data_IF_734336998011
#
_entry.id   IF_734336998011
#
_cell.length_a   1.000
_cell.length_b   1.000
_cell.length_c   1.000
_cell.angle_alpha   90.00
_cell.angle_beta   90.00
_cell.angle_gamma   90.00
#
_symmetry.space_group_name_H-M   'P 1'
#
loop_
_entity.id
_entity.type
_entity.pdbx_description
1 polymer ?
#
# COMPACT_ATOMS: atom_id res chain seq x y z
N UNK A 1 -7.73 -1.61 1.45
CA UNK A 1 -8.08 -3.38 0.94
C UNK A 1 -7.97 -4.17 2.63
N UNK A 2 -7.22 -4.27 3.33
CA UNK A 2 -7.25 -5.26 4.67
C UNK A 2 -8.91 -4.93 5.70
N UNK A 3 -8.94 -4.09 5.82
CA UNK A 3 -10.09 -3.64 6.06
C UNK A 3 -11.76 -3.59 5.22
N UNK A 4 -11.31 -3.81 4.46
CA UNK A 4 -12.65 -3.88 3.21
C UNK A 4 -12.94 -5.92 3.07
N UNK A 5 -11.88 -6.33 3.46
CA UNK A 5 -12.05 -7.82 4.02
C UNK A 5 -12.91 -8.04 4.70
N UNK A 6 -12.43 -7.38 5.84
CA UNK A 6 -12.92 -7.46 7.20
C UNK A 6 -14.95 -6.86 7.39
N UNK A 7 -15.12 -6.04 6.47
CA UNK A 7 -16.14 -5.10 6.16
C UNK A 7 -17.29 -6.23 5.00
N UNK A 8 -16.57 -6.68 4.46
CA UNK A 8 -17.37 -7.91 3.43
C UNK A 8 -17.58 -8.69 4.14
N UNK A 9 -16.69 -9.42 4.65
CA UNK A 9 -16.93 -10.45 5.86
C UNK A 9 -18.46 -10.46 7.35
N UNK A 10 -18.21 -9.79 7.61
CA UNK A 10 -19.17 -9.00 8.29
C UNK A 10 -20.31 -8.67 8.07
N UNK A 11 -20.47 -8.00 7.03
CA UNK A 11 -21.54 -7.29 6.02
C UNK A 11 -22.37 -9.19 5.51
N UNK A 12 -21.55 -10.15 5.03
CA UNK A 12 -22.06 -11.32 4.55
C UNK A 12 -22.67 -11.94 5.64
N UNK A 13 -22.09 -12.05 6.84
CA UNK A 13 -22.63 -12.49 8.05
C UNK A 13 -24.06 -12.14 8.46
N UNK A 14 -23.70 -10.76 8.76
CA UNK A 14 -24.95 -10.11 9.06
C UNK A 14 -26.38 -10.36 7.80
N UNK A 15 -26.27 -10.36 6.72
CA UNK A 15 -26.99 -10.81 5.49
C UNK A 15 -27.45 -12.01 5.85
N UNK A 16 -26.89 -12.73 5.96
CA UNK A 16 -27.20 -14.62 6.10
C UNK A 16 -27.80 -14.60 7.34
N UNK A 17 -28.03 -13.80 8.50
CA UNK A 17 -28.53 -14.11 9.57
C UNK A 17 -29.65 -13.17 9.86
N UNK A 18 -29.49 -12.20 9.08
CA UNK A 18 -31.02 -10.80 8.96
C UNK A 18 -31.04 -10.92 7.86
N UNK A 19 -30.84 -11.25 6.90
CA UNK A 19 -31.54 -10.78 5.48
C UNK A 19 -31.10 -9.59 4.93
N UNK A 20 -30.73 -8.81 5.89
CA UNK A 20 -30.25 -7.38 5.54
C UNK A 20 -28.49 -7.01 5.02
N UNK A 21 -28.09 -6.71 4.31
CA UNK A 21 -27.49 -5.98 3.22
C UNK A 21 -26.96 -4.56 3.94
N UNK A 22 -26.27 -4.49 5.16
CA UNK A 22 -25.45 -3.25 5.79
C UNK A 22 -25.00 -2.63 5.06
N UNK A 23 -24.32 -2.81 3.68
CA UNK A 23 -23.39 -2.32 2.72
C UNK A 23 -24.54 -0.91 2.28
N UNK A 24 -25.97 -1.20 1.67
CA UNK A 24 -26.68 -0.18 1.72
C UNK A 24 -27.35 0.67 2.28
N UNK A 25 -26.78 0.57 3.97
CA UNK A 25 -26.87 2.05 4.97
C UNK A 25 -25.25 2.53 5.21
N UNK A 26 -25.45 3.88 5.16
CA UNK A 26 -24.30 4.67 5.04
C UNK A 26 -23.61 4.84 6.37
N UNK A 27 -24.53 4.66 7.63
CA UNK A 27 -24.64 5.10 9.08
C UNK A 27 -23.58 3.56 9.30
N UNK A 28 -24.56 2.60 8.82
CA UNK A 28 -24.21 0.98 9.10
C UNK A 28 -22.79 0.74 8.71
N UNK A 29 -22.33 1.26 7.41
CA UNK A 29 -20.82 1.01 6.87
C UNK A 29 -19.85 1.49 7.37
N UNK A 30 -20.17 2.93 8.08
CA UNK A 30 -18.95 3.56 8.71
C UNK A 30 -18.59 3.01 9.74
N UNK A 31 -20.09 2.23 10.95
CA UNK A 31 -19.69 1.96 11.76
C UNK A 31 -19.06 0.43 11.61
N UNK A 32 -19.38 -0.20 10.49
CA UNK A 32 -18.23 -1.76 10.27
C UNK A 32 -16.85 -1.01 9.79
N UNK A 33 -16.26 0.15 9.48
CA UNK A 33 -15.52 0.33 8.92
C UNK A 33 -14.61 0.36 10.21
N UNK A 34 -15.15 1.50 11.11
CA UNK A 34 -14.91 2.02 12.52
C UNK A 34 -14.03 0.60 13.24
N UNK A 35 -14.88 -0.28 13.26
CA UNK A 35 -15.17 -1.85 14.09
C UNK A 35 -13.63 -2.72 13.80
N UNK A 36 -13.50 -2.75 11.98
CA UNK A 36 -12.91 -3.52 10.92
C UNK A 36 -11.67 -3.00 11.59
N UNK A 37 -11.30 -1.66 11.42
CA UNK A 37 -10.25 -1.05 11.82
C UNK A 37 -9.60 -1.54 13.17
N UNK A 38 -10.42 -1.13 13.86
CA UNK A 38 -10.10 -1.59 15.15
C UNK A 38 -10.13 -2.92 15.18
N UNK A 39 -10.69 -4.17 15.20
CA UNK A 39 -10.15 -5.31 15.07
C UNK A 39 -9.02 -5.67 14.45
N UNK A 40 -8.62 -5.05 13.52
CA UNK A 40 -7.90 -5.20 12.94
C UNK A 40 -6.09 -5.14 13.82
N UNK A 41 -6.55 -3.99 14.18
CA UNK A 41 -5.44 -3.03 14.94
C UNK A 41 -5.11 -4.23 16.52
N UNK A 42 -6.30 -4.17 17.06
CA UNK A 42 -6.11 -5.10 18.36
C UNK A 42 -5.12 -6.76 17.26
N UNK A 43 -5.87 -7.23 17.10
CA UNK A 43 -5.77 -8.52 16.45
C UNK A 43 -3.99 -8.51 16.06
N UNK A 44 -3.09 -7.57 16.31
CA UNK A 44 -1.89 -7.77 15.97
C UNK A 44 -1.27 -8.21 17.49
N UNK A 45 -1.70 -7.97 18.42
CA UNK A 45 -1.38 -7.95 19.61
C UNK A 45 -2.15 -9.23 20.17
N UNK A 46 -3.43 -9.17 20.30
CA UNK A 46 -4.43 -10.43 20.86
C UNK A 46 -4.63 -11.27 19.78
N UNK A 47 -5.18 -12.73 19.75
CA UNK A 47 -6.00 -13.79 19.15
C UNK A 47 -7.40 -13.51 19.06
N UNK A 48 -7.88 -12.97 19.21
CA UNK A 48 -9.51 -12.67 18.96
C UNK A 48 -9.38 -11.21 19.48
N UNK A 49 -10.71 -10.38 18.26
CA UNK A 49 -11.24 -9.22 18.85
C UNK A 49 -12.77 -9.46 19.00
N UNK A 50 -13.51 -9.04 19.62
CA UNK A 50 -15.19 -9.19 20.03
C UNK A 50 -15.43 -7.34 19.01
N UNK A 51 -15.90 -8.01 18.18
CA UNK A 51 -17.01 -6.68 17.56
C UNK A 51 -18.51 -6.90 17.50
N UNK A 52 -18.67 -5.65 18.28
CA UNK A 52 -20.32 -5.50 19.18
C UNK A 52 -20.70 -3.88 18.89
N UNK A 53 -21.54 -4.19 18.00
CA UNK A 53 -22.38 -2.91 17.02
C UNK A 53 -24.09 -2.97 17.47
N UNK A 54 -24.57 -2.90 18.86
CA UNK A 54 -25.39 -2.36 19.22
C UNK A 54 -26.42 -1.26 17.88
N UNK A 55 -27.39 -2.01 17.83
CA UNK A 55 -28.79 -1.08 17.05
C UNK A 55 -27.64 -0.31 15.58
N UNK A 56 -27.13 -1.55 15.00
CA UNK A 56 -26.84 -1.54 13.88
C UNK A 56 -27.76 -0.93 13.02
N UNK A 57 -28.32 -1.56 12.39
CA UNK A 57 -30.07 -1.22 11.64
C UNK A 57 -31.50 -1.70 12.46
N UNK A 58 -32.41 -1.29 12.10
CA UNK A 58 -33.17 -2.06 12.07
C UNK A 58 -34.49 -2.24 11.22
N UNK A 59 -35.55 -3.45 11.52
CA UNK A 59 -36.12 -3.75 10.21
C UNK A 59 -37.58 -4.04 11.40
N UNK A 60 -38.98 -4.63 10.68
CA UNK A 60 -40.02 -4.54 11.01
C UNK A 60 -40.37 -5.03 12.36
N UNK A 61 -39.36 -5.90 12.45
CA UNK A 61 -39.40 -7.01 13.80
C UNK A 61 -38.64 -6.12 15.05
N UNK A 62 -38.04 -5.05 14.40
CA UNK A 62 -37.43 -3.99 15.59
C UNK A 62 -35.60 -3.98 15.65
N UNK A 63 -35.32 -3.50 16.50
CA UNK A 63 -33.63 -3.03 16.00
C UNK A 63 -32.79 -4.22 15.94
N UNK A 64 -31.92 -4.27 15.58
CA UNK A 64 -30.64 -5.23 14.86
C UNK A 64 -29.39 -4.67 15.15
N UNK A 65 -28.25 -6.17 16.16
CA UNK A 65 -27.47 -5.94 16.48
C UNK A 65 -26.64 -6.80 15.89
N UNK A 66 -25.18 -6.59 15.57
CA UNK A 66 -24.08 -7.42 15.11
C UNK A 66 -22.79 -7.44 16.45
N UNK A 67 -23.15 -8.71 16.79
CA UNK A 67 -22.24 -8.94 17.98
C UNK A 67 -21.17 -10.76 17.20
N UNK A 68 -20.45 -10.61 17.36
CA UNK A 68 -19.52 -11.63 16.54
C UNK A 68 -18.13 -11.25 16.75
N UNK A 69 -16.98 -12.61 17.00
CA UNK A 69 -15.65 -12.32 17.49
C UNK A 69 -14.90 -12.79 16.02
N UNK A 70 -14.13 -11.85 15.88
CA UNK A 70 -13.03 -11.94 14.21
C UNK A 70 -11.54 -12.67 15.29
N UNK A 71 -11.30 -13.71 15.01
CA UNK A 71 -9.77 -14.70 15.53
C UNK A 71 -8.47 -14.26 14.03
N UNK A 72 -7.64 -14.06 14.79
CA UNK A 72 -6.51 -13.91 13.78
C UNK A 72 -6.40 -14.70 12.75
N UNK A 73 -6.56 -15.96 13.14
CA UNK A 73 -6.88 -17.03 11.85
C UNK A 73 -7.81 -16.66 10.79
N UNK A 74 -8.88 -16.17 11.32
CA UNK A 74 -9.95 -15.87 10.39
C UNK A 74 -9.17 -14.55 9.48
N UNK A 75 -8.81 -13.46 10.38
CA UNK A 75 -8.37 -12.13 10.00
C UNK A 75 -7.26 -12.88 8.43
N UNK A 76 -6.18 -13.77 9.30
CA UNK A 76 -5.50 -14.35 8.39
C UNK A 76 -5.90 -14.87 6.64
N UNK A 77 -6.89 -15.71 6.98
CA UNK A 77 -7.85 -16.25 6.01
C UNK A 77 -8.89 -15.39 4.58
N UNK A 78 -9.14 -14.50 5.64
CA UNK A 78 -9.76 -12.95 4.68
C UNK A 78 -8.55 -12.39 3.78
N UNK A 79 -7.13 -12.35 4.49
CA UNK A 79 -6.23 -10.98 3.54
C UNK A 79 -4.58 -12.05 3.24
N UNK A 80 -4.93 -13.16 3.35
CA UNK A 80 -3.93 -14.06 2.93
C UNK A 80 -3.55 -13.58 1.32
N UNK A 81 -4.28 -13.47 0.70
CA UNK A 81 -4.09 -13.03 -0.62
C UNK A 81 -3.39 -11.68 -0.77
N UNK A 82 -3.49 -10.64 0.00
CA UNK A 82 -2.95 -9.45 -0.38
C UNK A 82 -1.65 -9.52 0.31
N UNK A 83 -1.45 -10.49 1.11
CA UNK A 83 -0.13 -10.44 1.72
C UNK A 83 0.91 -11.12 0.30
N UNK A 84 0.37 -11.93 0.20
CA UNK A 84 1.16 -12.43 -1.23
C UNK A 84 1.10 -11.32 -2.45
N UNK A 85 -0.13 -10.50 -2.28
CA UNK A 85 0.58 -10.29 -3.62
C UNK A 85 1.66 -8.67 -3.45
N UNK A 86 1.42 -7.83 -2.26
CA UNK A 86 2.79 -7.62 -1.32
C UNK A 86 3.98 -7.85 -1.19
N UNK A 87 4.18 -9.57 -1.52
CA UNK A 87 5.21 -9.88 -2.30
C UNK A 87 6.11 -9.42 -3.08
N UNK A 88 5.44 -8.88 -4.06
CA UNK A 88 5.74 -9.18 -5.68
C UNK A 88 6.51 -7.81 -6.03
N UNK A 89 6.00 -6.66 -5.26
CA UNK A 89 7.15 -5.80 -5.18
C UNK A 89 8.17 -5.48 -4.57
N UNK A 90 8.21 -6.51 -3.74
CA UNK A 90 9.18 -6.48 -2.94
C UNK A 90 10.73 -7.87 -3.81
N UNK A 91 9.74 -8.78 -4.61
CA UNK A 91 10.60 -9.35 -5.45
C UNK A 91 11.31 -8.87 -6.71
N UNK A 92 10.38 -7.85 -7.57
CA UNK A 92 10.68 -6.47 -8.13
C UNK A 92 11.93 -5.98 -7.89
N UNK A 93 11.89 -5.56 -6.95
CA UNK A 93 12.94 -4.29 -6.18
C UNK A 93 14.38 -5.11 -5.96
N UNK A 94 14.04 -6.81 -6.01
CA UNK A 94 15.86 -7.00 -5.45
C UNK A 94 16.27 -7.52 -6.66
N UNK A 95 15.35 -7.94 -7.96
CA UNK A 95 15.14 -8.58 -9.30
C UNK A 95 16.03 -6.96 -10.13
N UNK A 96 15.72 -5.88 -9.64
CA UNK A 96 15.75 -4.68 -10.13
C UNK A 96 16.99 -4.47 -9.91
N UNK A 97 17.81 -4.57 -8.73
CA UNK A 97 18.55 -4.30 -7.77
C UNK A 97 20.10 -5.60 -8.34
N UNK A 98 19.42 -6.65 -8.94
CA UNK A 98 20.36 -7.77 -9.37
C UNK A 98 20.86 -8.64 -8.13
N UNK A 99 19.98 -8.42 -6.76
CA UNK A 99 20.10 -8.99 -5.64
C UNK A 99 19.50 -10.37 -5.49
N UNK A 100 20.19 -10.71 -4.27
CA UNK A 100 18.91 -12.13 -4.06
C UNK A 100 18.38 -11.74 -2.52
N UNK A 101 17.79 -12.91 -1.95
CA UNK A 101 17.12 -12.68 -0.53
C UNK A 101 18.04 -12.33 0.53
N UNK A 102 19.20 -13.58 0.51
CA UNK A 102 20.27 -13.54 0.68
C UNK A 102 21.35 -12.91 1.05
N UNK A 103 21.64 -11.67 0.04
CA UNK A 103 22.75 -10.91 -0.04
C UNK A 103 21.80 -9.73 0.65
N UNK A 104 20.59 -9.56 1.48
CA UNK A 104 20.32 -8.36 2.72
C UNK A 104 20.54 -8.47 3.63
N UNK A 105 21.32 -7.47 3.99
CA UNK A 105 21.98 -7.37 5.74
C UNK A 105 20.84 -7.48 6.76
N UNK A 106 19.99 -6.32 6.57
CA UNK A 106 18.79 -6.14 7.37
C UNK A 106 17.32 -6.15 6.88
N UNK A 107 16.40 -6.42 7.16
CA UNK A 107 14.87 -6.15 6.92
C UNK A 107 14.31 -5.38 8.15
N UNK A 108 14.20 -4.24 7.43
CA UNK A 108 13.23 -2.69 8.53
C UNK A 108 11.89 -2.55 7.68
N UNK A 109 10.92 -2.95 8.78
CA UNK A 109 9.58 -2.60 8.42
C UNK A 109 9.09 -1.67 8.76
N UNK A 110 8.53 -0.59 8.01
CA UNK A 110 7.90 0.32 8.20
C UNK A 110 6.55 0.80 7.46
N UNK A 111 5.54 1.47 8.77
CA UNK A 111 4.29 1.46 8.59
C UNK A 111 3.26 0.75 9.38
N UNK A 112 2.38 1.48 9.56
CA UNK A 112 1.72 0.25 10.44
C UNK A 112 1.25 -1.10 10.45
N UNK A 113 0.76 -1.05 9.31
CA UNK A 113 0.46 -2.71 8.48
C UNK A 113 1.44 -4.09 9.09
N UNK A 114 2.52 -3.20 9.44
CA UNK A 114 4.19 -4.33 9.70
C UNK A 114 3.67 -4.74 10.76
N UNK A 115 2.79 -3.83 11.34
CA UNK A 115 2.72 -4.81 12.97
C UNK A 115 1.81 -6.16 13.00
N UNK A 116 0.92 -6.40 11.36
CA UNK A 116 0.60 -7.61 11.41
C UNK A 116 1.50 -8.93 11.54
N UNK A 117 1.16 -9.99 12.48
CA UNK A 117 1.70 -10.74 12.36
C UNK A 117 2.08 -11.66 11.12
N UNK A 118 1.11 -11.86 10.45
CA UNK A 118 1.27 -12.57 9.24
C UNK A 118 1.85 -11.87 7.90
N UNK A 119 2.28 -10.50 8.25
CA UNK A 119 3.22 -10.02 7.29
C UNK A 119 4.42 -9.90 8.01
N UNK A 120 4.74 -9.91 9.20
CA UNK A 120 6.33 -10.40 9.36
C UNK A 120 6.71 -11.80 9.47
N UNK A 121 5.57 -12.79 9.27
CA UNK A 121 6.17 -13.39 8.62
C UNK A 121 6.18 -14.30 7.21
N UNK A 122 5.77 -13.95 6.76
CA UNK A 122 5.95 -13.42 5.35
C UNK A 122 7.03 -13.31 4.85
N UNK A 123 7.74 -11.66 5.26
CA UNK A 123 9.07 -11.25 5.00
C UNK A 123 10.24 -11.89 5.57
N UNK A 124 10.07 -12.57 7.26
CA UNK A 124 10.52 -13.42 7.83
C UNK A 124 11.15 -15.00 7.11
N UNK A 125 9.64 -15.45 6.15
CA UNK A 125 9.69 -16.37 5.77
C UNK A 125 11.12 -16.10 3.98
N UNK A 126 10.78 -14.49 4.02
CA UNK A 126 11.14 -15.07 1.93
C UNK A 126 12.67 -14.25 2.37
N UNK A 127 12.97 -14.01 3.17
CA UNK A 127 14.27 -13.84 3.50
C UNK A 127 15.53 -14.03 4.08
N UNK A 128 14.54 -15.19 5.04
CA UNK A 128 15.17 -15.99 6.00
C UNK A 128 16.05 -15.41 7.10
N UNK A 129 15.46 -14.32 7.64
CA UNK A 129 15.99 -13.71 8.61
C UNK A 129 14.71 -12.36 9.48
N UNK A 130 14.86 -12.46 10.62
CA UNK A 130 13.95 -11.57 11.59
C UNK A 130 14.26 -10.53 11.25
N UNK A 131 13.08 -9.68 10.97
CA UNK A 131 13.25 -8.10 11.04
C UNK A 131 13.94 -7.19 11.95
N UNK A 132 14.42 -6.21 11.62
CA UNK A 132 14.67 -5.07 13.15
C UNK A 132 13.99 -4.82 13.78
N UNK A 133 13.72 -4.79 14.80
CA UNK A 133 12.79 -4.73 15.75
C UNK A 133 13.43 -3.17 16.38
N UNK A 134 14.56 -2.16 15.92
CA UNK A 134 14.94 -1.15 16.69
C UNK A 134 14.61 0.20 16.47
N UNK A 135 13.61 0.29 15.30
CA UNK A 135 12.63 1.84 14.64
C UNK A 135 11.31 1.28 15.01
N UNK A 136 10.66 2.02 15.76
CA UNK A 136 9.04 2.11 15.56
C UNK A 136 8.76 2.52 14.06
N UNK A 137 7.82 1.34 13.51
CA UNK A 137 6.83 1.53 12.24
C UNK A 137 6.33 2.45 12.18
N UNK A 138 5.82 3.74 13.10
CA UNK A 138 4.84 4.30 12.62
C UNK A 138 5.47 5.81 12.70
N UNK A 139 6.80 6.32 13.33
CA UNK A 139 7.13 7.37 13.86
C UNK A 139 8.47 7.13 12.66
N UNK A 140 8.96 5.93 11.98
CA UNK A 140 10.49 6.04 11.30
C UNK A 140 10.37 6.78 10.23
N UNK A 141 8.79 7.34 9.20
CA UNK A 141 9.28 8.00 8.30
C UNK A 141 9.61 9.64 8.84
N UNK A 142 8.80 9.55 10.13
CA UNK A 142 8.73 11.10 10.29
C UNK A 142 10.32 11.64 11.16
N UNK A 143 10.55 10.72 11.30
CA UNK A 143 12.11 10.70 11.60
C UNK A 143 13.23 10.76 10.60
N UNK A 144 12.93 10.11 9.61
CA UNK A 144 13.56 10.18 8.49
C UNK A 144 13.43 11.60 7.41
N UNK A 145 12.00 11.86 7.28
CA UNK A 145 11.78 13.22 7.01
C UNK A 145 12.84 14.49 7.90
N UNK A 146 12.51 14.40 8.90
CA UNK A 146 13.27 15.33 10.06
C UNK A 146 15.07 15.76 9.75
N UNK A 147 15.42 14.05 9.17
CA UNK A 147 16.84 14.05 9.15
C UNK A 147 17.09 14.66 7.83
N UNK A 148 16.37 13.90 6.71
CA UNK A 148 16.59 14.98 5.74
C UNK A 148 16.33 16.35 5.09
N UNK A 149 15.21 17.02 6.28
CA UNK A 149 15.12 18.05 6.20
C UNK A 149 16.62 19.18 7.02
N UNK A 150 17.46 18.29 8.07
CA UNK A 150 18.71 18.13 8.36
C UNK A 150 19.85 18.50 7.72
N UNK A 151 19.47 17.72 6.53
CA UNK A 151 20.58 17.50 5.65
C UNK A 151 20.59 18.34 4.61
N UNK A 152 18.94 19.01 3.77
CA UNK A 152 19.08 19.82 2.99
C UNK A 152 19.21 21.75 3.96
N UNK A 153 19.01 21.32 4.96
CA UNK A 153 19.11 22.70 6.20
C UNK A 153 21.06 22.96 5.66
N UNK A 154 21.44 21.94 5.86
CA UNK A 154 23.03 22.03 5.84
C UNK A 154 23.43 21.78 7.35
N UNK A 155 22.92 21.46 8.30
CA UNK A 155 23.28 20.80 9.64
C UNK A 155 23.44 19.61 9.80
N UNK A 156 23.09 18.24 9.07
CA UNK A 156 23.75 17.31 9.24
C UNK A 156 23.99 16.78 7.67
N UNK A 157 25.64 16.86 7.97
CA UNK A 157 26.77 16.52 6.78
C UNK A 157 27.46 15.09 6.49
N UNK A 158 26.89 14.38 7.04
CA UNK A 158 27.22 12.73 7.18
C UNK A 158 26.55 11.94 6.82
N UNK A 159 25.45 12.32 6.25
CA UNK A 159 24.64 11.37 5.38
C UNK A 159 24.39 11.88 4.31
N UNK A 160 24.43 10.95 3.21
CA UNK A 160 24.07 11.27 1.62
C UNK A 160 22.78 9.92 1.89
N UNK A 161 21.50 10.41 0.99
CA UNK A 161 20.27 9.79 0.24
C UNK A 161 20.33 10.13 -1.42
N UNK A 162 20.48 9.35 -1.78
CA UNK A 162 20.41 9.36 -3.09
C UNK A 162 19.21 8.23 -3.15
N UNK A 163 18.01 8.86 -4.01
CA UNK A 163 16.88 8.24 -4.13
C UNK A 163 17.26 8.31 -6.23
N UNK A 164 15.94 7.04 -7.05
CA UNK A 164 15.66 7.33 -7.66
C UNK A 164 14.34 7.21 -8.47
N UNK A 165 14.04 7.46 -9.77
CA UNK A 165 12.45 7.55 -10.20
C UNK A 165 12.24 5.71 -10.15
N UNK A 166 10.67 5.97 -9.59
CA UNK A 166 10.54 4.58 -9.03
C UNK A 166 9.52 4.25 -10.92
N UNK A 167 9.49 4.88 -11.54
CA UNK A 167 8.43 4.29 -13.05
C UNK A 167 9.47 5.33 -13.78
N UNK A 168 9.01 5.35 -15.51
CA UNK A 168 9.22 5.69 -16.27
C UNK A 168 8.83 6.52 -16.65
N UNK A 169 9.22 7.96 -17.17
CA UNK A 169 8.50 8.88 -17.67
C UNK A 169 8.70 9.14 -19.12
N UNK A 170 7.95 9.42 -19.89
CA UNK A 170 7.56 9.34 -21.07
C UNK A 170 7.17 10.13 -21.21
N UNK A 171 6.85 10.85 -22.65
CA UNK A 171 5.93 11.93 -23.64
C UNK A 171 5.60 10.93 -24.97
N UNK A 172 4.11 11.32 -24.52
CA UNK A 172 3.21 10.59 -25.76
C UNK A 172 3.23 11.24 -27.21
N UNK A 173 3.67 10.36 -28.31
CA UNK A 173 4.11 10.89 -29.50
C UNK A 173 3.81 9.82 -30.37
N UNK A 174 3.66 10.55 -32.02
CA UNK A 174 2.97 10.45 -32.78
C UNK A 174 2.20 8.39 -32.92
N UNK A 175 0.84 8.45 -32.82
CA UNK A 175 0.43 7.16 -33.14
C UNK A 175 0.47 6.66 -31.64
N UNK A 176 0.42 7.54 -30.35
CA UNK A 176 -0.21 6.90 -29.19
C UNK A 176 1.22 6.22 -28.53
N UNK A 177 2.36 6.16 -28.86
CA UNK A 177 3.18 5.77 -28.41
C UNK A 177 4.42 6.55 -27.32
N UNK A 178 4.18 5.83 -26.14
CA UNK A 178 5.00 6.84 -24.78
C UNK A 178 6.87 6.15 -25.20
N UNK A 179 7.23 7.42 -25.13
CA UNK A 179 8.68 7.51 -25.48
C UNK A 179 8.91 7.95 -24.76
N UNK A 180 10.02 7.12 -24.01
CA UNK A 180 10.82 7.13 -22.79
C UNK A 180 11.80 8.45 -22.47
N UNK A 181 11.64 8.91 -22.04
CA UNK A 181 12.85 9.96 -21.53
C UNK A 181 13.75 10.09 -20.18
N UNK A 182 13.24 9.73 -18.95
CA UNK A 182 13.68 9.15 -18.10
C UNK A 182 13.41 7.57 -17.52
N UNK A 183 14.14 6.97 -17.56
CA UNK A 183 14.12 5.54 -17.15
C UNK A 183 13.68 5.69 -15.70
N UNK A 184 12.98 4.17 -15.58
CA UNK A 184 13.02 3.71 -13.78
C UNK A 184 14.00 3.62 -13.40
N UNK A 185 14.55 3.73 -12.19
CA UNK A 185 15.71 3.23 -11.27
C UNK A 185 16.45 4.30 -11.61
N UNK A 186 16.68 5.90 -12.49
CA UNK A 186 17.67 6.95 -12.45
C UNK A 186 17.41 7.69 -11.35
N UNK A 187 18.71 7.68 -10.93
CA UNK A 187 19.33 8.52 -9.79
C UNK A 187 18.43 10.00 -10.20
N UNK A 188 18.21 10.50 -8.99
CA UNK A 188 17.84 11.43 -8.53
C UNK A 188 18.50 12.42 -8.05
N UNK A 189 18.81 13.87 -8.13
CA UNK A 189 18.01 14.64 -8.90
C UNK A 189 18.62 14.61 -10.47
N UNK A 190 17.43 14.19 -11.64
CA UNK A 190 17.83 13.76 -13.14
C UNK A 190 17.16 15.33 -14.07
N UNK A 191 18.12 15.10 -15.14
CA UNK A 191 17.44 16.42 -16.13
C UNK A 191 17.83 15.44 -17.49
N UNK A 192 16.77 14.99 -18.42
CA UNK A 192 16.64 14.56 -19.63
C UNK A 192 15.73 15.64 -20.64
N UNK A 193 16.60 15.91 -21.76
CA UNK A 193 15.76 16.62 -22.97
C UNK A 193 15.71 16.09 -24.26
N UNK A 194 15.10 15.98 -25.02
CA UNK A 194 15.16 15.54 -26.03
C UNK A 194 14.10 16.40 -27.04
N UNK A 195 14.22 16.50 -28.27
CA UNK A 195 13.74 17.27 -29.32
C UNK A 195 13.35 16.38 -30.40
N UNK A 196 11.77 16.91 -30.69
CA UNK A 196 10.62 16.57 -31.00
C UNK A 196 10.59 17.25 -32.33
N UNK A 197 10.09 16.66 -33.59
CA UNK A 197 9.38 17.59 -34.49
C UNK A 197 7.93 17.72 -34.62
N UNK A 198 7.06 18.66 -35.12
CA UNK A 198 5.87 18.66 -35.26
C UNK A 198 5.53 17.47 -36.49
N UNK A 199 4.18 17.04 -36.14
CA UNK A 199 3.40 15.76 -37.06
C UNK A 199 3.05 15.72 -38.52
N UNK A 200 3.22 17.66 -38.87
CA UNK A 200 3.01 17.79 -39.87
C UNK A 200 3.26 19.26 -40.31
N UNK A 201 3.04 19.87 -41.45
CA UNK A 201 4.04 21.38 -42.08
C UNK A 201 2.70 22.00 -41.11
N UNK A 202 3.29 22.90 -40.68
CA UNK A 202 2.89 24.65 -39.74
C UNK A 202 2.11 24.39 -38.91
N UNK A 203 2.57 23.13 -38.37
CA UNK A 203 1.62 23.06 -37.07
C UNK A 203 2.30 24.10 -36.12
N UNK A 204 1.02 25.09 -35.77
CA UNK A 204 1.67 25.89 -34.57
C UNK A 204 1.67 25.75 -33.62
N UNK A 205 0.99 24.54 -32.84
CA UNK A 205 0.00 23.97 -31.25
C UNK A 205 1.04 22.82 -31.16
N UNK A 206 1.67 22.23 -30.09
CA UNK A 206 1.78 21.10 -29.73
C UNK A 206 1.07 20.95 -28.36
N UNK A 207 0.57 19.44 -28.34
CA UNK A 207 -0.07 18.94 -26.91
C UNK A 207 1.23 18.31 -26.12
N UNK A 208 1.55 18.49 -25.07
CA UNK A 208 2.27 17.54 -24.58
C UNK A 208 2.06 16.49 -23.53
N UNK A 209 1.56 15.50 -23.40
CA UNK A 209 1.19 14.51 -22.70
C UNK A 209 2.20 13.66 -22.09
N UNK A 210 2.43 14.04 -20.84
CA UNK A 210 3.28 13.49 -20.37
C UNK A 210 3.27 12.46 -19.39
N UNK A 211 3.30 11.23 -19.43
CA UNK A 211 3.17 9.76 -19.11
C UNK A 211 4.22 9.37 -18.11
N UNK A 212 3.83 8.32 -16.90
CA UNK A 212 4.73 7.86 -16.06
C UNK A 212 4.11 6.25 -16.11
N UNK A 213 4.66 5.60 -16.17
CA UNK A 213 4.68 3.99 -16.54
C UNK A 213 5.45 3.15 -17.30
N UNK A 214 5.75 1.82 -17.65
CA UNK A 214 6.08 0.91 -18.00
C UNK A 214 5.48 0.73 -19.62
N UNK A 215 4.57 1.21 -19.99
CA UNK A 215 3.40 0.38 -20.44
C UNK A 215 4.12 1.07 -22.43
N UNK A 216 4.11 0.65 -23.64
CA UNK A 216 4.48 0.84 -24.51
C UNK A 216 3.42 2.22 -25.43
N UNK A 217 2.11 1.89 -24.57
CA UNK A 217 1.38 2.83 -25.39
C UNK A 217 0.89 4.17 -24.32
N UNK A 218 0.28 5.10 -24.78
CA UNK A 218 -0.35 6.00 -23.63
C UNK A 218 -1.66 5.18 -23.36
#
# INVERSE_FOLDING_TARGET
>A
DFDQRIIDWLADEFKRENGINLREDRQALQRLKEAAERAKIELSTTMQAEINLPYITADASGPKHLVTTLTRSKLEQLTGELIQKSMKPVQQALSDANLKPSDIDEVVMVGGMTRMPAVQEAVRKYFDKEPHKGVNPDEVVAVGAAIQAGVLGGEVKDILLLDVTPLTLSIETLGGIATPLIKRNTTIPTRESQVFSTASDSQTQVEIHVLQGERPMA
#
